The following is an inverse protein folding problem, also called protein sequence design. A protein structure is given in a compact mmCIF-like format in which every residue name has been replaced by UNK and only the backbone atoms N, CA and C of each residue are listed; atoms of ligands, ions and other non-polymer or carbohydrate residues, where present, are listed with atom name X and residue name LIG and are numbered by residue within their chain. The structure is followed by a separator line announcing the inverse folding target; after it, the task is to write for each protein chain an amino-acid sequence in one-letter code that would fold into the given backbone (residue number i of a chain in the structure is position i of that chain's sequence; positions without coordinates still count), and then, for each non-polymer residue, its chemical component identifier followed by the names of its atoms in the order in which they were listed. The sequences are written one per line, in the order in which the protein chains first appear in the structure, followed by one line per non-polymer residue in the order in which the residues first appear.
data_IF_492190818644
#
_entry.id   IF_492190818644
#
_cell.length_a   1.000
_cell.length_b   1.000
_cell.length_c   1.000
_cell.angle_alpha   90.00
_cell.angle_beta   90.00
_cell.angle_gamma   90.00
#
_symmetry.space_group_name_H-M   'P 1'
#
loop_
_entity.id
_entity.type
_entity.pdbx_description
1 polymer ?
#
# COMPACT_ATOMS: atom_id res chain seq x y z
N UNK A 1 5.13 17.25 -5.72
CA UNK A 1 6.98 17.33 -5.02
C UNK A 1 6.81 16.29 -6.59
N UNK A 2 8.00 16.64 -7.39
CA UNK A 2 8.27 16.34 -8.56
C UNK A 2 9.63 15.33 -8.10
N UNK A 3 9.30 13.98 -9.08
CA UNK A 3 10.33 13.01 -8.77
C UNK A 3 11.76 13.11 -8.64
N UNK A 4 12.72 11.91 -7.80
CA UNK A 4 13.93 11.54 -7.54
C UNK A 4 13.98 11.18 -9.11
N UNK A 5 13.08 10.31 -10.33
CA UNK A 5 13.58 9.35 -10.70
C UNK A 5 14.26 9.92 -11.73
N UNK A 6 14.48 10.96 -12.22
CA UNK A 6 15.61 12.01 -13.02
C UNK A 6 17.04 11.90 -12.78
N UNK A 7 17.02 11.73 -11.22
CA UNK A 7 18.54 11.78 -10.28
C UNK A 7 19.32 10.29 -10.59
N UNK A 8 18.59 9.22 -11.01
CA UNK A 8 18.73 8.02 -10.18
C UNK A 8 19.46 7.22 -11.76
N UNK A 9 18.44 7.54 -13.11
CA UNK A 9 18.85 7.21 -13.86
C UNK A 9 19.84 7.39 -14.73
N UNK A 10 20.60 9.37 -14.48
CA UNK A 10 22.03 9.72 -15.14
C UNK A 10 23.39 9.02 -14.27
N UNK A 11 22.77 8.56 -13.10
CA UNK A 11 24.06 7.94 -12.17
C UNK A 11 24.46 6.16 -12.79
N UNK A 12 23.47 5.99 -13.35
CA UNK A 12 23.45 4.72 -13.44
C UNK A 12 24.08 4.39 -15.45
N UNK A 13 23.50 5.33 -15.70
CA UNK A 13 24.46 5.68 -17.16
C UNK A 13 25.91 5.82 -17.27
N UNK A 14 25.86 6.81 -17.17
CA UNK A 14 27.63 7.47 -16.20
C UNK A 14 28.36 6.30 -15.90
N UNK A 15 27.71 5.38 -14.78
CA UNK A 15 28.59 4.06 -13.85
C UNK A 15 28.68 3.41 -15.24
N UNK A 16 27.61 2.67 -15.78
CA UNK A 16 27.46 1.94 -17.29
C UNK A 16 28.63 2.47 -18.25
N UNK A 17 28.52 3.60 -18.78
CA UNK A 17 29.57 4.39 -19.43
C UNK A 17 31.06 3.87 -19.32
N UNK A 18 31.30 4.06 -17.63
CA UNK A 18 32.80 3.80 -16.83
C UNK A 18 33.66 2.67 -17.75
N UNK A 19 32.27 1.66 -17.65
CA UNK A 19 32.93 0.16 -17.89
C UNK A 19 33.88 0.11 -19.36
N UNK A 20 35.02 -0.80 -18.64
CA UNK A 20 35.68 -1.05 -19.98
C UNK A 20 35.41 -1.56 -21.06
N UNK A 21 35.67 -1.14 -22.20
CA UNK A 21 34.99 -2.02 -23.30
C UNK A 21 35.17 -3.15 -23.65
N UNK A 22 35.99 -3.99 -22.70
CA UNK A 22 36.38 -5.47 -23.06
C UNK A 22 35.62 -6.45 -21.97
N UNK A 23 35.12 -6.05 -21.63
CA UNK A 23 33.85 -6.38 -20.39
C UNK A 23 32.19 -6.05 -20.98
N UNK A 24 32.41 -6.01 -22.20
CA UNK A 24 31.29 -5.80 -23.06
C UNK A 24 29.97 -6.72 -22.42
N UNK A 25 30.25 -8.10 -22.18
CA UNK A 25 29.40 -9.00 -21.90
C UNK A 25 28.73 -8.62 -20.20
N UNK A 26 29.92 -8.41 -19.64
CA UNK A 26 29.05 -8.00 -17.93
C UNK A 26 28.18 -6.34 -17.83
N UNK A 27 28.88 -5.62 -18.36
CA UNK A 27 28.45 -4.32 -19.00
C UNK A 27 26.81 -4.51 -19.33
N UNK A 28 26.84 -5.72 -20.16
CA UNK A 28 25.25 -5.70 -20.92
C UNK A 28 24.15 -6.77 -19.39
N UNK A 29 25.04 -7.28 -18.74
CA UNK A 29 24.18 -8.05 -17.68
C UNK A 29 23.85 -6.99 -16.86
N UNK A 30 24.93 -5.80 -16.21
CA UNK A 30 24.43 -5.04 -15.31
C UNK A 30 23.42 -4.10 -16.29
N UNK A 31 23.00 -3.82 -16.87
CA UNK A 31 22.55 -2.82 -17.90
C UNK A 31 21.12 -3.88 -17.82
N UNK A 32 20.54 -5.23 -18.03
CA UNK A 32 19.98 -6.05 -18.54
C UNK A 32 19.09 -6.25 -16.71
N UNK A 33 20.08 -6.18 -15.62
CA UNK A 33 19.64 -6.28 -14.25
C UNK A 33 19.09 -4.95 -14.30
N UNK A 34 19.56 -3.91 -13.97
CA UNK A 34 19.02 -2.75 -13.97
C UNK A 34 17.57 -1.55 -14.35
N UNK A 35 17.83 -2.24 -15.93
CA UNK A 35 16.22 -2.20 -16.86
C UNK A 35 15.41 -3.04 -16.16
N UNK A 36 15.51 -4.11 -15.79
CA UNK A 36 14.50 -5.02 -14.99
C UNK A 36 14.45 -4.41 -13.62
N UNK A 37 15.10 -4.04 -12.79
CA UNK A 37 14.98 -3.05 -11.76
C UNK A 37 13.79 -2.09 -11.97
N UNK A 38 14.31 -1.45 -12.76
CA UNK A 38 13.51 -0.06 -13.38
C UNK A 38 12.13 -0.19 -13.64
N UNK A 39 11.87 -1.38 -14.38
CA UNK A 39 10.28 -1.94 -14.86
C UNK A 39 10.00 -1.60 -13.76
N UNK A 40 10.06 -2.88 -12.77
CA UNK A 40 9.73 -3.39 -11.40
C UNK A 40 9.16 -2.27 -10.45
N UNK A 41 10.09 -1.03 -10.24
CA UNK A 41 10.15 -0.15 -9.78
C UNK A 41 8.60 0.73 -10.24
N UNK A 42 8.84 0.63 -11.43
CA UNK A 42 8.01 1.56 -12.11
C UNK A 42 6.26 0.68 -12.12
N UNK A 43 6.45 -0.93 -11.99
CA UNK A 43 5.48 -1.11 -12.09
C UNK A 43 4.65 -1.08 -10.14
N UNK A 44 5.56 -1.22 -9.76
CA UNK A 44 5.21 -0.83 -8.51
C UNK A 44 4.47 0.86 -8.17
N UNK A 45 5.18 1.50 -8.54
CA UNK A 45 4.75 3.08 -8.41
C UNK A 45 3.15 3.23 -9.31
N UNK A 46 3.46 2.65 -10.18
CA UNK A 46 1.81 2.37 -10.72
C UNK A 46 0.67 1.51 -10.11
N UNK A 47 1.05 0.58 -9.47
CA UNK A 47 0.28 -0.04 -8.75
C UNK A 47 -0.24 1.01 -7.01
N UNK A 48 0.85 1.70 -6.53
CA UNK A 48 0.70 2.85 -5.41
C UNK A 48 -0.58 3.62 -5.90
N UNK A 49 -0.31 4.53 -7.57
CA UNK A 49 -0.98 5.50 -8.05
C UNK A 49 -2.53 4.85 -7.89
N UNK A 50 -2.82 3.56 -8.50
CA UNK A 50 -4.23 2.71 -8.48
C UNK A 50 -4.63 2.63 -6.94
N UNK A 51 -4.19 2.43 -6.26
CA UNK A 51 -4.45 2.17 -4.82
C UNK A 51 -4.62 3.24 -4.30
N UNK A 52 -4.31 4.55 -4.72
CA UNK A 52 -4.40 5.80 -3.93
C UNK A 52 -5.39 6.68 -4.04
N UNK A 53 -5.62 6.20 -5.95
CA UNK A 53 -7.00 6.57 -6.69
C UNK A 53 -8.38 5.64 -5.61
N UNK A 54 -8.65 4.55 -5.23
CA UNK A 54 -9.13 3.56 -5.17
C UNK A 54 -9.37 3.97 -3.12
N UNK A 55 -8.53 4.41 -2.50
CA UNK A 55 -8.76 5.31 -1.16
C UNK A 55 -9.30 6.35 -1.38
N UNK A 56 -8.88 7.34 -2.65
CA UNK A 56 -9.66 8.67 -2.58
C UNK A 56 -11.28 8.32 -2.80
N UNK A 57 -11.60 7.63 -3.48
CA UNK A 57 -13.08 6.93 -3.76
C UNK A 57 -13.76 6.89 -2.51
N UNK A 58 -13.16 5.44 -1.40
CA UNK A 58 -13.88 4.76 -0.85
C UNK A 58 -13.65 5.87 0.94
N UNK A 59 -13.23 6.67 0.78
CA UNK A 59 -13.20 7.83 1.83
C UNK A 59 -14.08 8.52 2.12
N UNK A 60 -15.02 8.66 1.28
CA UNK A 60 -16.40 9.55 1.67
C UNK A 60 -17.41 9.04 1.94
N UNK A 61 -17.08 7.68 1.83
CA UNK A 61 -18.27 6.99 2.30
C UNK A 61 -17.84 5.91 3.90
N UNK A 62 -17.20 6.41 4.85
CA UNK A 62 -16.57 5.05 5.69
C UNK A 62 -17.63 5.11 6.86
N UNK A 63 -17.69 4.27 7.42
CA UNK A 63 -18.36 4.21 9.30
C UNK A 63 -17.43 3.49 9.92
N UNK A 64 -17.91 4.18 11.31
CA UNK A 64 -16.84 3.50 12.17
C UNK A 64 -17.37 2.51 12.99
N UNK A 65 -16.80 1.16 13.68
CA UNK A 65 -17.87 0.80 14.16
C UNK A 65 -18.02 -0.46 13.68
N UNK A 66 -18.66 -1.83 14.41
CA UNK A 66 -18.72 -2.89 13.99
C UNK A 66 -21.11 -3.27 14.49
N UNK A 67 -21.01 -3.99 13.28
CA UNK A 67 -22.59 -4.18 13.55
C UNK A 67 -22.77 -5.64 14.79
N UNK A 68 -23.70 -5.21 15.74
CA UNK A 68 -23.96 -6.76 16.69
C UNK A 68 -25.19 -7.10 16.95
N UNK A 69 -25.53 -8.23 16.83
CA UNK A 69 -26.60 -8.62 16.72
C UNK A 69 -27.15 -9.41 18.11
N UNK A 70 -27.96 -9.08 18.90
CA UNK A 70 -28.36 -9.35 20.27
C UNK A 70 -29.79 -9.67 20.45
N UNK A 71 -30.50 -10.09 21.39
CA UNK A 71 -31.42 -10.26 21.71
C UNK A 71 -32.20 -9.56 23.03
N UNK A 72 -33.03 -9.15 23.15
CA UNK A 72 -33.22 -7.63 24.13
C UNK A 72 -34.75 -8.21 24.75
N UNK A 73 -35.28 -8.37 25.73
CA UNK A 73 -36.87 -8.88 26.50
C UNK A 73 -37.84 -7.58 26.04
N UNK A 74 -38.78 -7.33 25.40
CA UNK A 74 -40.14 -6.55 25.85
C UNK A 74 -41.04 -6.27 27.24
N UNK A 75 -41.31 -6.09 27.67
CA UNK A 75 -42.26 -5.39 28.82
C UNK A 75 -43.08 -7.01 29.44
N UNK A 76 -43.10 -7.73 28.29
CA UNK A 76 -44.20 -9.12 28.61
C UNK A 76 -42.90 -10.43 28.67
N UNK A 77 -41.47 -10.19 28.29
CA UNK A 77 -40.26 -11.18 28.55
C UNK A 77 -40.49 -11.74 27.54
N UNK A 78 -40.93 -11.32 26.31
CA UNK A 78 -41.03 -12.33 25.22
C UNK A 78 -38.87 -11.83 24.45
N UNK A 79 -38.69 -12.70 23.44
CA UNK A 79 -37.11 -12.41 23.33
C UNK A 79 -37.28 -11.72 21.42
N UNK A 80 -36.57 -10.88 21.59
CA UNK A 80 -36.66 -9.97 19.74
C UNK A 80 -34.84 -9.52 19.21
N UNK A 81 -35.26 -9.63 18.54
CA UNK A 81 -33.70 -9.54 17.94
C UNK A 81 -33.37 -8.55 17.01
N UNK A 82 -32.43 -7.69 17.64
CA UNK A 82 -32.12 -6.39 17.29
C UNK A 82 -30.95 -6.10 16.41
N UNK A 83 -30.15 -5.65 15.62
CA UNK A 83 -29.00 -4.96 14.93
C UNK A 83 -28.54 -3.70 16.25
N UNK A 84 -27.34 -3.74 16.45
CA UNK A 84 -26.85 -2.35 17.31
C UNK A 84 -25.77 -2.08 16.58
N UNK A 85 -25.00 -0.90 16.34
CA UNK A 85 -23.51 -0.21 15.63
C UNK A 85 -23.18 -0.03 17.33
N UNK A 86 -21.90 -0.76 17.41
CA UNK A 86 -21.12 -0.65 18.47
C UNK A 86 -19.67 0.27 17.92
N UNK A 87 -20.03 1.22 18.29
CA UNK A 87 -18.60 2.26 18.31
C UNK A 87 -18.09 3.13 19.48
N UNK A 88 -17.13 3.43 19.40
CA UNK A 88 -16.25 4.09 20.62
C UNK A 88 -16.36 6.23 19.98
N UNK A 89 -16.92 6.45 20.94
CA UNK A 89 -16.94 7.75 21.33
C UNK A 89 -16.66 8.53 23.11
N UNK A 90 -15.89 10.20 22.66
CA UNK A 90 -15.58 10.10 23.89
C UNK A 90 -14.77 9.21 24.78
N UNK A 91 -14.05 8.19 24.29
CA UNK A 91 -13.33 6.79 24.39
C UNK A 91 -14.21 5.84 25.12
N UNK A 92 -15.36 5.95 24.91
CA UNK A 92 -16.28 4.59 25.48
C UNK A 92 -17.01 4.58 24.04
N UNK A 93 -17.05 2.93 24.90
CA UNK A 93 -18.02 1.93 23.72
C UNK A 93 -19.55 2.23 23.81
N UNK A 94 -20.31 2.99 22.97
CA UNK A 94 -21.84 2.90 22.89
C UNK A 94 -22.34 1.65 21.95
N UNK A 95 -23.66 1.64 21.91
CA UNK A 95 -24.56 0.89 21.31
C UNK A 95 -25.62 1.74 20.99
N UNK A 96 -25.60 2.17 19.52
CA UNK A 96 -26.51 2.31 18.55
C UNK A 96 -27.89 1.46 18.28
N UNK A 97 -28.77 1.89 18.75
CA UNK A 97 -29.98 0.99 18.09
C UNK A 97 -30.32 1.48 16.64
N UNK A 98 -30.41 0.44 15.67
CA UNK A 98 -30.41 0.19 14.65
C UNK A 98 -31.71 0.17 13.94
N UNK A 99 -32.39 -1.65 14.49
CA UNK A 99 -33.73 -1.81 14.41
C UNK A 99 -33.12 -3.40 13.65
N UNK A 100 -34.29 -3.97 12.88
CA UNK A 100 -34.27 -5.15 12.82
C UNK A 100 -33.73 -5.60 11.55
N UNK A 101 -33.43 -4.36 10.41
CA UNK A 101 -32.89 -4.32 9.18
C UNK A 101 -31.85 -3.24 9.63
N UNK A 102 -30.77 -4.00 8.57
CA UNK A 102 -29.76 -3.07 8.97
C UNK A 102 -29.55 -1.84 7.50
N UNK A 103 -29.21 -0.91 7.79
CA UNK A 103 -29.42 0.05 6.29
C UNK A 103 -28.09 0.14 5.56
N UNK A 104 -28.67 -0.25 4.19
CA UNK A 104 -27.81 -0.41 3.15
C UNK A 104 -26.30 0.37 3.21
N UNK A 105 -25.86 1.48 3.32
CA UNK A 105 -25.44 2.59 3.51
C UNK A 105 -24.09 2.21 4.75
N UNK A 106 -24.81 1.25 6.08
CA UNK A 106 -24.41 1.54 6.72
C UNK A 106 -23.40 0.26 6.57
N UNK A 107 -23.97 -0.83 5.99
CA UNK A 107 -22.62 -1.81 5.54
C UNK A 107 -21.80 -1.64 4.41
N UNK A 108 -22.21 -1.01 3.66
CA UNK A 108 -21.22 -0.47 2.87
C UNK A 108 -20.47 0.50 3.39
N UNK A 109 -20.41 1.42 4.03
CA UNK A 109 -19.67 2.26 4.77
C UNK A 109 -19.01 1.42 6.23
N UNK A 110 -19.40 0.15 6.52
CA UNK A 110 -18.37 -0.22 7.28
C UNK A 110 -17.37 -1.34 6.27
N UNK A 111 -17.81 -1.98 5.44
CA UNK A 111 -16.96 -2.90 3.96
C UNK A 111 -15.95 -1.66 3.63
N UNK A 112 -16.47 -0.73 3.18
CA UNK A 112 -15.34 0.49 2.73
C UNK A 112 -14.44 0.59 3.43
N UNK A 113 -14.00 0.81 4.92
CA UNK A 113 -13.55 1.15 6.38
C UNK A 113 -12.75 -0.60 6.05
N UNK A 114 -13.04 -0.91 5.75
CA UNK A 114 -12.41 -2.56 5.60
C UNK A 114 -11.57 -2.51 4.66
N UNK A 115 -11.83 -2.34 2.97
CA UNK A 115 -11.46 -2.51 2.14
C UNK A 115 -10.24 -0.93 2.43
N UNK A 116 -10.16 0.20 2.78
CA UNK A 116 -9.53 1.21 3.27
C UNK A 116 -7.98 0.53 4.22
N UNK A 117 -8.66 -0.21 5.50
CA UNK A 117 -7.52 -0.73 6.03
C UNK A 117 -6.53 -1.72 5.60
N UNK A 118 -7.46 -2.90 4.31
CA UNK A 118 -6.30 -3.82 3.53
C UNK A 118 -6.03 -2.94 2.09
N UNK A 119 -6.12 -1.99 2.05
CA UNK A 119 -5.30 -0.47 1.07
C UNK A 119 -4.32 -0.08 1.29
N UNK A 120 -4.51 0.54 2.71
CA UNK A 120 -3.47 1.18 3.38
C UNK A 120 -2.44 0.05 3.50
N UNK A 121 -2.57 -1.23 4.31
CA UNK A 121 -1.55 -2.27 4.57
C UNK A 121 -0.96 -2.60 3.25
N UNK A 122 -1.45 -2.37 2.25
CA UNK A 122 -0.46 -3.04 1.07
C UNK A 122 -0.08 -1.93 0.18
N UNK A 123 -0.46 -0.69 0.08
CA UNK A 123 0.58 0.49 0.32
C UNK A 123 1.93 0.86 1.17
N UNK A 124 1.59 0.14 1.93
CA UNK A 124 2.85 -0.13 3.37
C UNK A 124 4.19 -1.05 3.14
N UNK A 125 3.20 -1.84 2.24
CA UNK A 125 3.95 -3.23 1.47
C UNK A 125 4.41 -2.92 0.11
N UNK A 126 3.74 -2.15 -0.95
CA UNK A 126 4.68 -1.93 -1.51
C UNK A 126 5.64 -0.69 -1.42
N UNK A 127 5.54 0.56 -0.31
CA UNK A 127 6.58 1.46 -0.39
C UNK A 127 7.87 0.67 0.22
N UNK A 128 7.77 -0.32 1.48
CA UNK A 128 8.28 -1.32 1.82
C UNK A 128 9.46 -2.04 0.74
N UNK A 129 8.55 -2.68 0.01
CA UNK A 129 9.19 -3.73 -1.23
C UNK A 129 10.55 -2.86 -2.19
N UNK A 130 9.80 -1.72 -2.60
CA UNK A 130 10.02 -0.49 -2.74
C UNK A 130 11.54 -0.21 -2.56
N UNK A 131 11.47 0.50 -1.16
CA UNK A 131 12.79 0.66 -0.37
C UNK A 131 14.05 -0.15 -0.31
N UNK A 132 13.34 -1.55 -0.28
CA UNK A 132 14.16 -2.57 -0.63
C UNK A 132 15.10 -2.59 -1.72
N UNK A 133 14.13 -2.64 -3.12
CA UNK A 133 14.36 -2.82 -4.42
C UNK A 133 15.59 -1.56 -4.42
N UNK A 134 15.09 -0.39 -3.70
CA UNK A 134 16.43 1.10 -4.31
C UNK A 134 17.21 0.87 -3.81
N UNK A 135 17.77 0.43 -2.48
CA UNK A 135 19.32 -0.28 -1.86
C UNK A 135 19.61 -1.47 -2.35
N UNK A 136 18.54 -2.27 -2.63
CA UNK A 136 19.71 -3.37 -3.53
C UNK A 136 20.37 -2.73 -4.94
N UNK A 137 19.55 -1.72 -5.66
CA UNK A 137 20.34 -1.31 -6.34
C UNK A 137 21.47 -0.39 -6.33
N UNK A 138 21.71 0.22 -5.33
CA UNK A 138 22.56 1.02 -4.31
C UNK A 138 23.87 0.29 -4.24
N UNK A 139 23.25 -0.71 -3.76
CA UNK A 139 24.47 -2.02 -3.36
C UNK A 139 25.28 -2.06 -4.26
N UNK A 140 24.38 -2.58 -5.02
CA UNK A 140 25.20 -3.24 -6.65
C UNK A 140 25.78 -1.91 -7.13
N UNK A 141 25.24 -0.91 -7.36
CA UNK A 141 26.21 0.41 -7.75
C UNK A 141 27.55 0.68 -7.28
N UNK A 142 27.44 0.18 -6.05
CA UNK A 142 28.58 0.75 -5.56
C UNK A 142 29.52 -0.23 -5.51
N UNK A 143 29.52 -1.76 -5.24
CA UNK A 143 29.87 -2.95 -5.95
C UNK A 143 31.23 -2.79 -7.14
N UNK A 144 30.38 -2.57 -7.69
CA UNK A 144 30.87 -1.96 -9.44
C UNK A 144 31.54 -0.83 -9.23
N UNK A 145 31.49 0.30 -9.01
CA UNK A 145 32.41 1.58 -8.60
C UNK A 145 33.70 0.91 -7.82
N UNK A 146 33.54 0.32 -6.76
CA UNK A 146 34.53 -0.49 -6.17
C UNK A 146 35.61 -1.26 -6.53
N UNK A 147 34.78 -2.12 -7.56
CA UNK A 147 35.72 -2.62 -8.50
C UNK A 147 36.20 -2.03 -9.77
N UNK A 148 35.57 -0.86 -10.04
CA UNK A 148 36.21 -0.57 -11.23
C UNK A 148 37.08 0.45 -10.52
N UNK A 149 36.96 1.18 -9.39
CA UNK A 149 38.55 1.90 -8.82
C UNK A 149 39.92 1.04 -8.59
N UNK A 150 39.57 -0.58 -8.41
CA UNK A 150 40.41 -1.53 -7.95
C UNK A 150 41.13 -2.26 -9.33
N UNK A 151 40.83 -2.26 -10.42
CA UNK A 151 41.09 -2.03 -11.95
C UNK A 151 42.45 -1.36 -12.64
#
# INVERSE_FOLDING_TARGET
MLFPNTYWVIKVEEVVEALPRHYAVLRNRVIESLNEAIESLTQIDAEMEKINKQIEDLSSNIRYGYLEYKWVLNKIKQKYWYWYLRKRENGKLRSIYIGKHIPKHLIEGINNRRQLESLAKRLEELDEEKERKIQHIYNAIRELQKASITL
#
